data_IF_963266179492
#
_entry.id   IF_963266179492
#
_cell.length_a   1.000
_cell.length_b   1.000
_cell.length_c   1.000
_cell.angle_alpha   90.00
_cell.angle_beta   90.00
_cell.angle_gamma   90.00
#
_symmetry.space_group_name_H-M   'P 1'
#
loop_
_entity.id
_entity.type
_entity.pdbx_description
1 polymer ?
#
# COMPACT_ATOMS: atom_id res chain seq x y z
N UNK A 1 -4.09 12.17 -9.51
CA UNK A 1 -3.45 12.00 -8.27
C UNK A 1 -4.94 11.90 -7.75
N UNK A 2 -4.87 10.73 -6.83
CA UNK A 2 -5.93 10.01 -5.80
C UNK A 2 -5.45 9.34 -4.56
N UNK A 3 -6.58 9.61 -3.35
CA UNK A 3 -6.37 9.64 -1.95
C UNK A 3 -7.14 8.07 -1.42
N UNK A 4 -7.00 7.47 -0.99
CA UNK A 4 -7.94 6.73 -0.07
C UNK A 4 -7.42 6.15 1.54
N UNK A 5 -8.54 6.61 1.98
CA UNK A 5 -8.14 6.67 3.78
C UNK A 5 -8.78 5.18 4.26
N UNK A 6 -8.31 4.74 5.23
CA UNK A 6 -7.94 3.09 5.41
C UNK A 6 -8.01 3.62 7.00
N UNK A 7 -9.26 3.28 7.97
CA UNK A 7 -9.28 3.31 9.27
C UNK A 7 -8.91 1.79 9.92
N UNK A 8 -8.04 1.46 10.95
CA UNK A 8 -8.09 0.24 11.59
C UNK A 8 -10.00 0.18 12.22
N UNK A 9 -10.00 1.29 12.99
CA UNK A 9 -10.83 1.72 14.06
C UNK A 9 -11.49 2.53 13.96
N UNK A 10 -12.33 2.63 12.68
CA UNK A 10 -13.41 3.78 12.34
C UNK A 10 -14.19 4.31 13.51
N UNK A 11 -15.23 5.16 13.52
CA UNK A 11 -16.07 5.49 13.89
C UNK A 11 -17.90 5.05 13.11
N UNK A 12 -18.52 4.94 13.76
CA UNK A 12 -19.98 4.15 13.23
C UNK A 12 -20.25 5.42 11.40
N UNK A 13 -20.44 6.27 11.58
CA UNK A 13 -20.17 7.50 10.32
C UNK A 13 -19.08 6.89 9.25
N UNK A 14 -17.55 6.18 9.84
CA UNK A 14 -17.25 5.38 8.21
C UNK A 14 -17.78 5.07 7.31
N UNK A 15 -17.79 5.77 6.01
CA UNK A 15 -17.68 4.85 5.14
C UNK A 15 -17.35 4.55 4.26
N UNK A 16 -15.83 4.78 4.16
CA UNK A 16 -14.63 4.17 3.78
C UNK A 16 -13.77 2.33 3.76
N UNK A 17 -12.90 2.27 2.96
CA UNK A 17 -12.48 1.38 3.77
C UNK A 17 -11.88 0.90 5.47
N UNK A 18 -11.83 -0.39 6.01
CA UNK A 18 -11.39 -0.48 7.54
C UNK A 18 -10.30 -1.40 7.35
N UNK A 19 -10.01 -1.50 8.13
CA UNK A 19 -8.70 -2.40 8.39
C UNK A 19 -7.48 -2.48 8.51
N UNK A 20 -6.38 -2.96 9.29
CA UNK A 20 -5.20 -2.89 8.64
C UNK A 20 -4.65 -3.29 6.87
N UNK A 21 -3.78 -2.92 6.58
CA UNK A 21 -2.93 -3.24 5.22
C UNK A 21 -3.14 -4.76 4.81
N UNK A 22 -4.02 -5.02 3.71
CA UNK A 22 -3.46 -6.48 3.05
C UNK A 22 -3.58 -6.57 1.81
N UNK A 23 -3.00 -7.69 1.24
CA UNK A 23 -3.22 -7.58 -0.29
C UNK A 23 -4.86 -6.83 -0.94
N UNK A 24 -5.75 -7.55 -0.75
CA UNK A 24 -6.74 -6.92 -1.55
C UNK A 24 -6.80 -5.66 -1.91
N UNK A 25 -6.38 -4.56 -0.28
CA UNK A 25 -6.39 -3.06 -0.38
C UNK A 25 -5.22 -2.79 -1.81
N UNK A 26 -3.98 -3.69 -1.92
CA UNK A 26 -3.36 -3.08 -2.67
C UNK A 26 -3.28 -3.77 -4.15
N UNK A 27 -4.10 -4.59 -4.51
CA UNK A 27 -4.65 -5.11 -5.71
C UNK A 27 -5.59 -3.81 -6.50
N UNK A 28 -6.28 -3.52 -5.79
CA UNK A 28 -7.11 -2.32 -6.23
C UNK A 28 -6.64 -1.12 -6.47
N UNK A 29 -5.95 -0.51 -5.89
CA UNK A 29 -5.01 0.56 -5.35
C UNK A 29 -3.73 0.25 -6.77
N UNK A 30 -3.25 -0.59 -6.42
CA UNK A 30 -1.65 -0.63 -7.22
C UNK A 30 -1.86 -0.80 -8.51
N UNK A 31 -2.00 0.17 -10.04
CA UNK A 31 -2.14 0.03 -11.08
C UNK A 31 -0.61 0.25 -12.11
N UNK A 32 -0.45 -1.05 -12.96
CA UNK A 32 0.77 -1.23 -13.58
C UNK A 32 -0.25 -0.95 -15.22
N UNK A 33 -0.03 0.33 -15.39
CA UNK A 33 -0.44 0.40 -16.77
C UNK A 33 1.16 -0.28 -17.53
N UNK A 34 0.67 -0.69 -19.01
CA UNK A 34 1.49 -1.67 -19.58
C UNK A 34 2.79 -0.36 -20.30
N UNK A 35 4.10 -0.92 -20.12
CA UNK A 35 5.19 0.20 -20.58
C UNK A 35 5.21 1.22 -19.82
N UNK A 36 4.91 1.09 -18.38
CA UNK A 36 4.91 2.40 -17.44
C UNK A 36 6.30 1.85 -16.33
N UNK A 37 7.08 2.99 -16.24
CA UNK A 37 7.62 2.66 -15.00
C UNK A 37 6.59 3.26 -13.94
N UNK A 38 6.81 2.19 -12.83
CA UNK A 38 6.08 2.47 -11.31
C UNK A 38 7.03 2.34 -10.50
N UNK A 39 6.76 3.25 -9.43
CA UNK A 39 7.62 3.40 -8.28
C UNK A 39 6.51 3.15 -6.92
N UNK A 40 6.78 2.59 -6.03
CA UNK A 40 6.26 2.53 -4.89
C UNK A 40 6.82 3.10 -3.26
N UNK A 41 6.34 4.56 -2.35
CA UNK A 41 6.78 4.82 -1.59
C UNK A 41 6.08 4.51 -0.22
N UNK A 42 6.78 4.00 0.74
CA UNK A 42 6.17 2.97 2.17
C UNK A 42 6.60 3.77 2.80
N UNK A 43 6.26 4.21 4.17
CA UNK A 43 6.45 5.20 5.50
C UNK A 43 5.55 4.63 6.53
N UNK A 44 6.38 4.37 7.64
CA UNK A 44 5.18 4.44 9.29
C UNK A 44 6.40 3.35 9.84
N UNK A 45 5.50 3.14 10.78
CA UNK A 45 6.03 2.12 11.56
C UNK A 45 6.38 0.53 10.94
N UNK A 46 7.52 0.12 11.61
CA UNK A 46 8.75 -0.76 10.85
C UNK A 46 7.76 -2.17 10.93
N UNK A 47 6.83 -2.56 12.00
CA UNK A 47 5.94 -3.96 11.57
C UNK A 47 5.08 -3.65 10.60
N UNK A 48 4.75 -2.05 10.36
CA UNK A 48 3.74 -1.77 9.09
C UNK A 48 4.61 -2.20 7.63
N UNK A 49 5.54 -1.05 7.47
CA UNK A 49 6.50 -1.19 6.22
C UNK A 49 7.31 -2.66 5.60
N UNK A 50 7.22 -3.41 6.74
CA UNK A 50 7.74 -4.71 6.39
C UNK A 50 7.02 -5.53 5.90
N UNK A 51 5.75 -5.68 6.21
CA UNK A 51 4.35 -6.21 6.08
C UNK A 51 4.13 -5.70 4.84
N UNK A 52 4.05 -4.18 4.55
CA UNK A 52 3.46 -3.53 3.30
C UNK A 52 4.50 -4.03 2.01
N UNK A 53 5.79 -3.81 1.74
CA UNK A 53 6.51 -4.12 1.55
C UNK A 53 6.56 -5.91 0.89
N UNK A 54 6.45 -6.73 1.81
CA UNK A 54 6.27 -8.02 1.85
C UNK A 54 4.60 -8.52 0.61
N UNK A 55 3.76 -7.62 0.79
CA UNK A 55 2.67 -7.94 0.19
C UNK A 55 2.61 -7.20 -1.16
N UNK A 56 3.70 -5.48 -1.23
CA UNK A 56 4.22 -5.03 -2.63
C UNK A 56 4.44 -6.67 -3.48
N UNK A 57 5.76 -6.99 -3.01
CA UNK A 57 6.05 -8.25 -3.48
C UNK A 57 5.71 -9.37 -4.43
N UNK A 58 4.62 -9.49 -3.70
CA UNK A 58 3.49 -10.58 -4.18
C UNK A 58 2.27 -9.67 -5.23
N UNK A 59 2.78 -8.49 -6.08
CA UNK A 59 2.31 -8.30 -7.15
C UNK A 59 3.46 -7.30 -8.15
N UNK A 60 4.42 -8.18 -7.91
CA UNK A 60 5.04 -8.06 -8.64
C UNK A 60 6.08 -6.71 -9.17
N UNK A 61 6.30 -6.25 -8.42
CA UNK A 61 7.27 -5.17 -8.02
C UNK A 61 8.10 -5.46 -7.84
N UNK A 62 9.28 -5.02 -8.46
CA UNK A 62 10.92 -5.56 -7.76
C UNK A 62 11.65 -4.72 -6.80
N UNK A 63 13.05 -4.70 -6.29
CA UNK A 63 13.21 -4.19 -5.47
C UNK A 63 12.99 -2.82 -5.84
N UNK A 64 13.88 -2.75 -7.47
CA UNK A 64 14.09 -1.14 -7.73
C UNK A 64 13.37 -0.35 -7.86
N UNK A 65 11.77 -0.67 -7.76
CA UNK A 65 10.30 -0.17 -7.63
C UNK A 65 9.94 0.26 -6.65
N UNK A 66 10.66 -0.08 -5.46
CA UNK A 66 10.07 0.26 -4.03
C UNK A 66 11.11 0.36 -2.97
N UNK A 67 10.19 2.03 -2.78
CA UNK A 67 11.15 2.88 -1.48
C UNK A 67 11.11 2.74 -0.35
N UNK A 68 11.70 2.45 0.91
CA UNK A 68 11.05 2.47 2.17
C UNK A 68 11.65 3.53 2.74
N UNK A 69 11.17 4.59 3.24
CA UNK A 69 11.50 5.46 4.37
C UNK A 69 11.45 5.14 5.47
N UNK A 70 12.63 5.06 6.13
CA UNK A 70 12.88 4.35 7.51
C UNK A 70 13.66 5.34 8.13
N UNK A 71 13.21 5.92 9.35
CA UNK A 71 13.31 7.19 10.15
C UNK A 71 14.25 6.48 11.33
#
# INVERSE_FOLDING_TARGET
FQVEYILSEPCDGWAGRKGRVEASMLTDFLVRPEGSKVFVCVCGPSAFTELTVGLVRQHCFSEEEIHVFQG
#
